data_IF_670826237202
#
_entry.id   IF_670826237202
#
_cell.length_a   1.000
_cell.length_b   1.000
_cell.length_c   1.000
_cell.angle_alpha   90.00
_cell.angle_beta   90.00
_cell.angle_gamma   90.00
#
_symmetry.space_group_name_H-M   'P 1'
#
loop_
_entity.id
_entity.type
_entity.pdbx_description
1 polymer ?
#
# COMPACT_ATOMS: atom_id res chain seq x y z
N UNK A 1 -26.05 -3.32 -6.96
CA UNK A 1 -26.45 -3.60 -5.23
C UNK A 1 -25.82 -2.05 -5.06
N UNK A 2 -26.01 -1.30 -4.20
CA UNK A 2 -25.56 0.08 -3.76
C UNK A 2 -23.59 -0.81 -2.63
N UNK A 3 -22.79 -0.06 -3.36
CA UNK A 3 -21.41 -0.38 -2.97
C UNK A 3 -21.43 0.10 -1.36
N UNK A 4 -21.33 -1.04 -0.15
CA UNK A 4 -21.26 -0.62 0.65
C UNK A 4 -19.69 0.53 0.66
N UNK A 5 -19.89 1.49 1.15
CA UNK A 5 -18.54 2.46 1.43
C UNK A 5 -17.62 2.28 2.87
N UNK A 6 -15.82 2.23 1.84
CA UNK A 6 -15.05 1.49 2.51
C UNK A 6 -14.88 1.88 3.99
N UNK A 7 -14.97 3.11 4.22
CA UNK A 7 -14.52 4.31 4.95
C UNK A 7 -16.07 4.20 5.98
N UNK A 8 -17.48 4.06 5.25
CA UNK A 8 -18.70 3.86 6.35
C UNK A 8 -18.79 2.56 7.09
N UNK A 9 -17.46 1.41 6.97
CA UNK A 9 -17.88 0.17 7.63
C UNK A 9 -17.43 0.57 9.22
N UNK A 10 -16.49 1.33 9.83
CA UNK A 10 -16.40 1.23 11.15
C UNK A 10 -17.56 0.66 12.54
N UNK A 11 -19.18 0.73 11.59
CA UNK A 11 -19.74 -0.10 12.65
C UNK A 11 -20.10 -1.40 12.50
N UNK A 12 -19.82 -2.70 12.84
CA UNK A 12 -20.37 -3.83 13.19
C UNK A 12 -19.31 -5.15 13.39
N UNK A 13 -18.56 -5.05 12.74
CA UNK A 13 -17.33 -6.21 12.88
C UNK A 13 -16.25 -6.32 12.75
N UNK A 14 -15.00 -6.96 13.42
CA UNK A 14 -13.25 -7.24 13.12
C UNK A 14 -13.38 -6.68 11.63
N UNK A 15 -14.06 -7.42 10.39
CA UNK A 15 -13.42 -7.32 9.24
C UNK A 15 -13.69 -6.10 8.45
N UNK A 16 -15.12 -5.47 8.78
CA UNK A 16 -15.06 -3.83 8.73
C UNK A 16 -14.18 -3.05 9.36
N UNK A 17 -14.08 -3.51 10.44
CA UNK A 17 -12.43 -2.62 11.06
C UNK A 17 -11.34 -2.31 10.48
N UNK A 18 -11.01 -3.80 9.64
CA UNK A 18 -9.95 -3.83 8.85
C UNK A 18 -9.87 -3.23 7.49
N UNK A 19 -10.99 -3.61 7.03
CA UNK A 19 -10.98 -2.88 5.98
C UNK A 19 -11.13 -1.64 5.84
N UNK A 20 -11.63 -0.42 7.05
CA UNK A 20 -11.69 0.66 7.07
C UNK A 20 -10.33 1.31 7.80
N UNK A 21 -9.60 0.53 8.13
CA UNK A 21 -7.99 0.55 8.41
C UNK A 21 -7.11 1.32 7.35
N UNK A 22 -7.59 0.15 6.57
CA UNK A 22 -6.31 0.20 5.25
C UNK A 22 -7.18 1.22 4.31
N UNK A 23 -8.13 1.56 4.29
CA UNK A 23 -8.83 2.19 3.54
C UNK A 23 -8.54 3.98 3.99
N UNK A 24 -8.50 3.73 5.17
CA UNK A 24 -7.92 5.30 5.70
C UNK A 24 -6.51 5.83 5.62
N UNK A 25 -5.63 4.20 5.82
CA UNK A 25 -4.43 4.70 5.75
C UNK A 25 -4.01 4.88 3.99
N UNK A 26 -4.81 4.69 3.22
CA UNK A 26 -4.57 4.54 1.66
C UNK A 26 -5.28 5.97 1.60
N UNK A 27 -6.85 6.30 1.63
CA UNK A 27 -7.04 7.55 1.55
C UNK A 27 -6.35 8.82 2.17
N UNK A 28 -5.36 8.62 3.61
CA UNK A 28 -4.23 9.67 3.69
C UNK A 28 -3.38 9.77 2.48
N UNK A 29 -3.19 8.99 1.34
CA UNK A 29 -2.29 9.33 0.33
C UNK A 29 -2.70 10.75 -0.81
N UNK A 30 -4.45 10.45 -0.46
CA UNK A 30 -5.03 11.58 -1.70
C UNK A 30 -4.89 13.09 -1.06
N UNK A 31 -4.90 13.08 0.57
CA UNK A 31 -5.15 14.27 1.19
C UNK A 31 -3.66 14.84 1.38
N UNK A 32 -3.30 16.23 1.25
CA UNK A 32 -2.66 17.18 1.92
C UNK A 32 -2.81 17.80 3.13
N UNK A 33 -2.82 16.77 3.82
CA UNK A 33 -2.50 17.32 5.65
C UNK A 33 -1.77 17.92 5.97
N UNK A 34 -1.82 19.36 6.40
CA UNK A 34 -0.67 20.20 6.95
C UNK A 34 -0.78 19.75 8.33
N UNK A 35 0.39 19.31 9.28
CA UNK A 35 1.01 19.05 10.29
C UNK A 35 1.91 19.77 10.99
N UNK A 36 1.82 19.37 12.36
CA UNK A 36 2.63 19.99 13.45
C UNK A 36 2.61 18.49 14.42
N UNK A 37 3.79 18.07 14.33
CA UNK A 37 3.64 16.62 15.29
C UNK A 37 5.48 16.46 15.83
N UNK A 38 5.63 15.65 17.38
CA UNK A 38 6.31 15.30 17.59
C UNK A 38 6.89 13.78 17.25
N UNK A 39 7.29 13.27 16.62
CA UNK A 39 7.22 11.76 16.24
C UNK A 39 8.64 10.92 16.79
N UNK A 40 8.96 10.37 17.70
CA UNK A 40 9.59 9.24 18.46
C UNK A 40 9.62 7.87 18.03
N UNK A 41 10.86 7.47 18.15
CA UNK A 41 11.22 6.12 17.47
C UNK A 41 12.35 5.64 18.60
N UNK A 42 12.12 4.17 18.69
CA UNK A 42 12.58 3.15 19.80
C UNK A 42 13.38 1.94 18.60
N UNK A 43 14.61 1.82 18.34
CA UNK A 43 14.91 0.69 17.56
C UNK A 43 15.38 -0.15 18.69
N UNK A 44 15.44 -1.90 19.07
CA UNK A 44 16.14 -2.40 20.11
C UNK A 44 16.89 -3.08 19.19
N UNK A 45 16.82 -3.21 18.10
CA UNK A 45 17.49 -5.06 17.15
C UNK A 45 17.47 -3.97 15.82
N UNK A 46 18.56 -4.27 15.13
CA UNK A 46 19.35 -4.33 13.82
C UNK A 46 18.24 -4.30 12.59
N UNK A 47 17.88 -3.34 11.79
CA UNK A 47 17.02 -3.83 10.31
C UNK A 47 17.54 -5.12 9.72
N UNK A 48 19.26 -5.75 9.61
CA UNK A 48 19.37 -6.45 8.93
C UNK A 48 18.90 -8.14 9.64
N UNK A 49 18.92 -7.87 11.39
CA UNK A 49 18.35 -9.47 11.54
C UNK A 49 16.70 -9.57 11.26
N UNK A 50 16.00 -8.63 10.77
CA UNK A 50 14.51 -9.40 10.66
C UNK A 50 14.13 -8.40 8.96
N UNK A 51 14.99 -8.23 8.33
CA UNK A 51 15.35 -8.45 6.50
C UNK A 51 14.90 -9.18 5.93
N UNK A 52 14.49 -10.64 6.84
CA UNK A 52 14.12 -12.07 6.04
C UNK A 52 15.64 -12.76 5.12
N UNK A 53 15.23 -13.33 3.65
CA UNK A 53 15.36 -14.09 3.28
C UNK A 53 16.44 -12.86 2.34
N UNK A 54 15.86 -11.72 1.65
CA UNK A 54 16.66 -11.01 0.77
C UNK A 54 16.94 -9.48 1.53
N UNK A 55 17.50 -10.04 2.92
CA UNK A 55 18.58 -8.66 3.35
C UNK A 55 19.51 -8.35 2.64
N UNK A 56 20.33 -7.25 2.92
CA UNK A 56 21.53 -6.66 2.79
C UNK A 56 22.32 -7.38 3.38
N UNK A 57 23.10 -8.80 3.05
CA UNK A 57 24.36 -9.00 3.97
C UNK A 57 25.47 -8.33 3.47
N UNK A 58 25.71 -7.87 3.61
CA UNK A 58 27.73 -6.72 3.19
C UNK A 58 28.60 -8.02 3.85
N UNK A 59 28.87 -8.52 3.14
CA UNK A 59 29.31 -9.68 3.41
C UNK A 59 30.62 -9.32 4.58
N UNK A 60 30.85 -8.39 4.87
CA UNK A 60 31.57 -7.85 5.94
C UNK A 60 30.97 -7.66 7.18
N UNK A 61 31.47 -8.62 7.83
CA UNK A 61 31.62 -8.87 9.63
C UNK A 61 32.12 -7.51 10.51
N UNK A 62 31.19 -6.09 10.73
CA UNK A 62 31.53 -5.57 11.56
C UNK A 62 30.80 -5.91 13.25
N UNK A 63 31.91 -5.91 13.77
CA UNK A 63 31.02 -6.65 15.32
C UNK A 63 30.01 -6.22 15.64
N UNK A 64 29.02 -6.98 16.21
CA UNK A 64 27.53 -6.43 16.82
C UNK A 64 27.87 -5.97 17.65
N UNK A 65 27.42 -4.84 17.37
CA UNK A 65 27.07 -3.38 18.38
C UNK A 65 25.79 -3.62 18.47
N UNK A 66 25.07 -3.95 19.57
CA UNK A 66 23.55 -3.39 20.59
C UNK A 66 23.31 -2.33 19.76
N UNK A 67 22.97 -2.72 18.22
CA UNK A 67 22.14 -1.12 17.86
C UNK A 67 21.07 -0.45 18.30
N UNK A 68 20.83 -0.23 20.00
CA UNK A 68 20.00 0.61 20.39
C UNK A 68 19.69 2.06 19.49
N UNK A 69 19.24 2.02 18.99
CA UNK A 69 19.16 3.48 18.07
C UNK A 69 17.54 4.06 18.39
N UNK A 70 17.53 5.60 19.65
CA UNK A 70 16.38 6.38 19.14
C UNK A 70 16.78 7.86 18.97
N UNK A 71 15.58 7.85 18.27
CA UNK A 71 15.11 8.91 17.57
C UNK A 71 14.28 10.05 18.14
N UNK A 72 13.99 11.56 17.91
CA UNK A 72 13.18 12.24 17.80
C UNK A 72 13.11 13.44 17.05
N UNK A 73 12.14 13.28 16.39
CA UNK A 73 11.61 14.13 15.03
C UNK A 73 10.84 14.93 15.39
N UNK A 74 10.85 16.55 15.44
CA UNK A 74 9.99 17.69 15.56
C UNK A 74 9.75 18.07 13.70
N UNK A 75 8.17 17.56 13.73
CA UNK A 75 7.82 18.45 12.50
C UNK A 75 7.43 19.16 12.42
N UNK A 76 7.68 20.76 12.31
CA UNK A 76 6.82 21.87 12.28
C UNK A 76 6.41 22.03 10.52
N UNK A 77 5.47 22.19 10.23
CA UNK A 77 5.06 22.48 9.48
C UNK A 77 4.92 21.32 8.05
N UNK A 78 4.63 20.29 8.33
CA UNK A 78 4.67 19.08 7.75
C UNK A 78 3.38 19.05 6.54
N UNK A 79 3.90 18.16 5.59
CA UNK A 79 2.26 17.85 4.25
C UNK A 79 2.87 16.80 3.98
N UNK A 80 2.05 15.90 3.99
CA UNK A 80 2.02 14.33 3.53
C UNK A 80 1.79 14.56 2.06
N UNK A 81 1.66 15.23 1.44
CA UNK A 81 1.73 15.33 -0.08
C UNK A 81 2.94 15.89 -0.05
N UNK A 82 4.07 16.55 0.64
CA UNK A 82 5.11 17.07 0.33
C UNK A 82 5.93 15.50 0.56
N UNK A 83 5.80 15.01 1.70
CA UNK A 83 6.31 14.15 2.43
C UNK A 83 6.44 12.47 1.09
N UNK A 84 5.49 12.34 0.45
CA UNK A 84 5.69 11.68 -1.07
C UNK A 84 6.24 12.00 -1.93
N UNK A 85 6.34 13.81 -2.39
CA UNK A 85 7.22 13.72 -3.52
C UNK A 85 8.61 13.78 -3.22
N UNK A 86 8.76 13.86 -1.54
CA UNK A 86 10.36 14.09 -0.97
C UNK A 86 10.97 12.42 -1.70
N UNK A 87 11.12 12.13 -2.84
CA UNK A 87 11.57 10.87 -3.34
C UNK A 87 13.06 10.13 -2.85
N UNK A 88 13.14 10.41 -1.41
CA UNK A 88 14.26 10.18 -1.08
C UNK A 88 14.16 8.38 -0.50
N UNK A 89 14.54 7.46 -0.87
CA UNK A 89 15.37 6.13 -0.27
C UNK A 89 15.33 6.19 1.34
N UNK A 90 15.01 7.37 2.37
CA UNK A 90 14.92 7.23 3.29
C UNK A 90 13.76 6.41 3.92
N UNK A 91 14.60 4.96 4.00
CA UNK A 91 13.61 3.87 5.13
C UNK A 91 13.76 4.68 6.61
N UNK A 92 13.07 5.97 6.39
CA UNK A 92 12.86 6.66 7.76
C UNK A 92 11.78 6.59 8.59
N UNK A 93 11.28 5.36 9.43
CA UNK A 93 10.86 4.88 10.06
C UNK A 93 9.68 6.11 10.71
N UNK A 94 10.23 7.17 10.53
CA UNK A 94 9.20 8.56 11.46
C UNK A 94 8.27 8.91 10.51
N UNK A 95 9.19 8.85 8.89
CA UNK A 95 8.07 9.77 7.87
C UNK A 95 6.82 8.69 7.57
N UNK A 96 7.06 7.51 7.78
CA UNK A 96 5.86 6.37 7.64
C UNK A 96 4.87 6.36 8.75
N UNK A 97 5.06 7.16 9.83
CA UNK A 97 3.66 7.33 10.95
C UNK A 97 3.15 8.52 10.18
N UNK A 98 3.65 9.71 9.63
CA UNK A 98 3.11 10.68 8.66
C UNK A 98 2.21 10.56 7.26
N UNK A 99 3.10 9.05 6.65
CA UNK A 99 2.53 8.62 5.49
C UNK A 99 2.23 7.27 5.43
N UNK A 100 1.39 6.34 6.36
CA UNK A 100 0.89 4.76 6.47
C UNK A 100 0.63 4.16 5.05
N UNK A 101 0.17 4.88 4.39
CA UNK A 101 -0.09 4.00 3.04
C UNK A 101 1.34 3.42 2.38
N UNK A 102 2.54 4.29 3.03
CA UNK A 102 3.73 3.26 2.12
C UNK A 102 3.62 2.07 2.32
N UNK A 103 2.61 1.56 3.80
CA UNK A 103 3.29 0.39 4.57
C UNK A 103 2.38 -0.87 3.65
N UNK A 104 1.28 -0.34 2.67
CA UNK A 104 0.23 -1.20 1.99
C UNK A 104 0.69 -2.25 1.74
N UNK A 105 1.70 -1.73 0.16
CA UNK A 105 2.32 -2.96 -0.37
C UNK A 105 2.77 -4.05 0.06
N UNK A 106 3.29 -3.97 1.53
CA UNK A 106 3.82 -5.02 2.27
C UNK A 106 2.77 -5.70 3.05
N UNK A 107 1.57 -5.71 3.08
CA UNK A 107 0.59 -5.98 3.69
C UNK A 107 0.14 -7.42 3.12
N UNK A 108 0.10 -8.76 3.85
CA UNK A 108 -0.54 -9.93 3.68
C UNK A 108 -1.70 -9.86 3.96
N UNK A 109 -1.67 -9.62 5.15
CA UNK A 109 -3.17 -9.44 5.83
C UNK A 109 -3.20 -8.71 7.15
N UNK A 110 -4.54 -8.28 6.85
CA UNK A 110 -4.62 -7.22 8.17
C UNK A 110 -5.66 -7.58 9.01
N UNK A 111 -5.94 -7.71 10.19
CA UNK A 111 -7.34 -7.63 11.55
C UNK A 111 -7.39 -6.52 12.26
N UNK A 112 -8.20 -5.61 12.59
CA UNK A 112 -8.25 -4.49 13.65
C UNK A 112 -9.00 -5.19 14.77
N UNK A 113 -8.66 -5.03 15.54
CA UNK A 113 -8.75 -4.59 17.06
C UNK A 113 -9.68 -4.19 17.75
N UNK A 114 -9.59 -3.17 18.41
CA UNK A 114 -11.12 -1.89 19.02
C UNK A 114 -10.37 -0.86 18.62
N UNK A 115 -11.25 0.08 18.68
CA UNK A 115 -11.32 1.62 19.06
C UNK A 115 -11.07 2.16 20.23
N UNK A 116 -10.25 2.68 19.82
CA UNK A 116 -9.39 3.24 21.17
C UNK A 116 -9.28 4.77 21.36
N UNK A 117 -8.48 5.32 22.38
CA UNK A 117 -8.17 6.69 22.45
C UNK A 117 -6.78 6.85 22.96
N UNK A 118 -6.33 7.60 22.19
CA UNK A 118 -4.34 7.90 22.16
C UNK A 118 -4.08 9.52 22.15
N UNK A 119 -3.93 10.31 23.64
CA UNK A 119 -3.80 11.43 23.90
C UNK A 119 -4.73 12.47 23.79
N UNK A 120 -5.95 11.94 23.72
CA UNK A 120 -7.27 12.69 23.39
C UNK A 120 -7.57 13.06 22.00
N UNK A 121 -7.03 11.58 20.86
CA UNK A 121 -7.37 11.28 19.69
C UNK A 121 -8.10 10.05 19.38
N UNK A 122 -9.33 9.89 19.21
CA UNK A 122 -9.71 8.34 18.66
C UNK A 122 -8.67 7.76 17.51
N UNK A 123 -8.45 6.69 17.66
CA UNK A 123 -7.67 5.34 16.89
C UNK A 123 -8.61 4.11 17.03
N UNK A 124 -7.83 3.63 15.42
CA UNK A 124 -8.51 2.36 15.51
C UNK A 124 -6.92 1.18 15.61
N UNK A 125 -7.36 0.68 16.65
CA UNK A 125 -5.97 -0.58 16.64
C UNK A 125 -5.58 -1.84 15.46
N UNK A 126 -4.81 -1.86 14.86
CA UNK A 126 -4.90 -2.77 13.51
C UNK A 126 -3.38 -3.38 13.92
N UNK A 127 -3.84 -4.70 13.63
CA UNK A 127 -2.53 -5.63 13.17
C UNK A 127 -2.50 -6.52 11.71
N UNK A 128 -0.93 -5.77 11.29
CA UNK A 128 -0.63 -6.17 9.97
C UNK A 128 0.46 -7.07 9.97
N UNK A 129 0.36 -8.12 8.99
CA UNK A 129 1.07 -9.03 8.97
C UNK A 129 1.76 -8.75 7.68
N UNK A 130 3.30 -8.68 7.47
CA UNK A 130 4.25 -8.66 6.25
C UNK A 130 3.74 -9.83 5.26
N UNK A 131 4.07 -9.77 3.77
CA UNK A 131 3.86 -10.56 2.87
C UNK A 131 5.12 -11.23 2.73
N UNK A 132 5.30 -12.44 2.91
CA UNK A 132 6.87 -12.84 2.56
C UNK A 132 7.75 -12.47 1.96
N UNK A 133 7.25 -11.90 0.59
CA UNK A 133 7.84 -11.89 -0.68
C UNK A 133 7.84 -10.56 -1.37
N UNK A 134 6.69 -9.46 -0.82
CA UNK A 134 6.60 -8.50 -1.07
C UNK A 134 6.45 -7.36 -0.35
N UNK A 135 6.76 -7.21 1.46
CA UNK A 135 7.20 -6.83 2.34
C UNK A 135 9.00 -6.54 1.39
N UNK A 136 8.83 -5.03 1.24
CA UNK A 136 10.34 -4.27 0.94
C UNK A 136 10.90 -4.85 2.73
N UNK A 137 12.08 -5.63 2.29
CA UNK A 137 13.29 -5.67 3.18
C UNK A 137 13.65 -4.80 4.06
N UNK A 138 13.62 -3.44 3.72
CA UNK A 138 14.61 -2.66 3.66
C UNK A 138 12.81 -1.88 4.54
N UNK A 139 11.40 -1.89 4.68
CA UNK A 139 10.71 -1.60 5.50
C UNK A 139 10.95 -1.56 6.50
N UNK A 140 11.03 -0.17 7.21
CA UNK A 140 11.27 -0.19 8.86
C UNK A 140 10.42 -0.98 9.33
N UNK A 141 8.96 -1.43 9.22
CA UNK A 141 8.01 -1.56 10.41
C UNK A 141 7.48 -2.75 9.83
N UNK A 142 7.33 -2.86 8.30
CA UNK A 142 6.67 -4.61 7.78
C UNK A 142 7.63 -5.14 7.29
N UNK A 143 9.37 -5.37 7.62
CA UNK A 143 9.85 -6.02 6.83
C UNK A 143 9.79 -7.64 6.68
N UNK A 144 10.35 -8.70 5.93
CA UNK A 144 9.24 -9.82 5.97
C UNK A 144 9.84 -10.98 7.00
N UNK A 145 11.02 -10.47 7.58
CA UNK A 145 11.14 -11.60 9.11
C UNK A 145 10.35 -10.51 10.06
N UNK A 146 9.57 -9.64 10.08
CA UNK A 146 8.73 -9.45 11.08
C UNK A 146 7.48 -10.25 11.03
N UNK A 147 7.21 -10.72 12.37
CA UNK A 147 5.62 -11.73 12.45
C UNK A 147 4.59 -10.63 12.30
N UNK A 148 4.49 -9.50 12.59
CA UNK A 148 3.42 -8.37 12.37
C UNK A 148 3.60 -6.83 13.27
N UNK A 149 2.98 -6.17 12.46
CA UNK A 149 3.13 -4.48 13.23
C UNK A 149 1.78 -4.29 13.84
N UNK A 150 1.68 -4.20 15.08
CA UNK A 150 0.48 -3.63 15.50
C UNK A 150 0.58 -2.19 15.53
N UNK A 151 -0.73 -1.17 15.17
CA UNK A 151 -0.68 0.63 14.77
C UNK A 151 -1.67 0.95 15.21
N UNK A 152 -1.85 2.01 16.06
CA UNK A 152 -2.80 2.83 16.22
C UNK A 152 -3.41 4.08 15.26
N UNK A 153 -4.42 3.56 14.03
CA UNK A 153 -4.32 4.82 13.01
C UNK A 153 -5.33 5.58 13.84
N UNK A 154 -5.15 7.13 13.59
CA UNK A 154 -5.75 8.25 13.74
C UNK A 154 -7.22 8.50 12.65
N UNK A 155 -7.96 8.55 13.41
CA UNK A 155 -9.77 8.58 13.01
C UNK A 155 -9.82 9.59 11.27
N UNK A 156 -9.20 10.74 12.28
CA UNK A 156 -9.06 11.94 11.48
C UNK A 156 -8.34 12.13 10.66
N UNK A 157 -6.79 11.70 10.09
CA UNK A 157 -5.75 12.06 9.72
C UNK A 157 -5.55 10.69 8.99
N UNK A 158 -5.32 9.44 9.47
CA UNK A 158 -5.16 8.12 9.14
C UNK A 158 -3.38 8.12 9.47
N UNK A 159 -2.65 8.85 9.95
CA UNK A 159 -1.85 8.27 10.20
C UNK A 159 -1.16 7.71 11.51
N UNK A 160 -0.39 7.06 11.25
CA UNK A 160 -0.33 6.09 12.85
C UNK A 160 0.75 6.69 13.82
N UNK A 161 -0.60 6.91 15.43
CA UNK A 161 -0.45 7.56 16.58
C UNK A 161 0.50 6.70 17.27
N UNK A 162 0.69 5.38 16.89
CA UNK A 162 2.10 4.17 17.34
C UNK A 162 2.04 3.37 16.32
N UNK A 163 3.08 3.08 16.38
CA UNK A 163 3.20 1.85 15.96
C UNK A 163 4.55 0.92 16.65
N UNK A 164 4.34 -0.61 17.01
CA UNK A 164 4.81 -1.98 17.22
C UNK A 164 5.19 -3.02 16.33
N UNK A 165 6.38 -2.92 15.95
CA UNK A 165 6.94 -4.40 15.42
C UNK A 165 7.10 -5.31 15.80
N UNK A 166 7.23 -6.21 15.58
CA UNK A 166 7.47 -7.86 16.30
C UNK A 166 8.41 -8.67 15.77
N UNK A 167 8.52 -9.51 16.12
CA UNK A 167 9.19 -10.91 15.31
C UNK A 167 8.92 -12.38 16.18
N UNK A 168 9.94 -13.17 16.35
CA UNK A 168 9.77 -14.00 16.59
C UNK A 168 10.44 -14.01 18.27
N UNK A 169 11.42 -13.32 18.91
CA UNK A 169 11.72 -12.55 19.57
C UNK A 169 11.32 -11.50 20.63
N UNK A 170 10.26 -10.96 20.13
CA UNK A 170 9.97 -9.74 20.23
C UNK A 170 9.47 -8.63 19.67
N UNK A 171 9.23 -7.37 20.25
CA UNK A 171 9.51 -6.28 19.83
C UNK A 171 10.65 -5.95 19.66
N UNK A 172 10.92 -5.19 18.12
CA UNK A 172 12.38 -4.90 17.55
C UNK A 172 12.35 -3.82 17.61
N UNK A 173 10.82 -2.96 17.13
CA UNK A 173 10.92 -1.45 16.91
C UNK A 173 9.33 -0.69 17.38
N UNK A 174 9.32 -0.11 18.00
CA UNK A 174 8.27 0.96 18.69
C UNK A 174 8.46 2.46 18.29
N UNK A 175 6.78 2.93 17.59
CA UNK A 175 7.20 4.72 17.36
C UNK A 175 5.48 5.08 17.68
N UNK A 176 5.53 6.65 18.22
CA UNK A 176 4.66 7.22 18.55
C UNK A 176 4.82 8.61 17.97
N UNK A 177 3.42 8.56 17.39
CA UNK A 177 3.68 10.72 17.10
C UNK A 177 2.07 11.24 18.45
N UNK A 178 3.25 12.62 18.70
CA UNK A 178 2.99 12.94 19.83
C UNK A 178 2.55 14.54 19.32
N UNK A 179 1.83 15.33 20.19
CA UNK A 179 1.23 16.65 20.43
C UNK A 179 0.66 16.75 18.35
N UNK A 180 -0.16 15.99 18.07
CA UNK A 180 -0.22 15.90 16.94
C UNK A 180 -1.95 17.30 16.50
N UNK A 181 -1.34 17.92 15.70
CA UNK A 181 -1.88 19.08 15.04
C UNK A 181 -2.16 19.14 13.81
N UNK A 182 -3.45 18.76 13.05
CA UNK A 182 -3.65 18.61 11.65
C UNK A 182 -4.42 19.56 11.14
N UNK A 183 -4.52 19.84 9.70
CA UNK A 183 -5.55 21.08 9.35
C UNK A 183 -5.41 20.06 7.58
N UNK A 184 -6.63 20.54 6.99
CA UNK A 184 -6.61 20.54 5.73
C UNK A 184 -5.58 21.40 5.17
N UNK A 185 -5.94 21.31 3.81
CA UNK A 185 -5.30 22.22 2.28
C UNK A 185 -5.91 23.97 2.69
N UNK A 186 -6.77 23.58 3.21
CA UNK A 186 -7.81 25.15 3.25
C UNK A 186 -7.76 25.22 4.17
N UNK A 187 -7.12 25.04 5.67
CA UNK A 187 -6.64 25.76 6.77
C UNK A 187 -7.87 24.95 8.00
N UNK A 188 -9.10 24.39 7.66
CA UNK A 188 -9.82 23.69 8.22
C UNK A 188 -9.24 22.77 8.96
N UNK A 189 -9.63 22.51 10.46
CA UNK A 189 -9.42 20.88 10.85
C UNK A 189 -9.65 20.12 10.23
N UNK A 190 -9.06 18.73 10.13
CA UNK A 190 -8.91 17.70 9.76
C UNK A 190 -10.12 16.89 10.96
N UNK A 191 -11.15 16.83 10.69
CA UNK A 191 -12.36 16.33 11.21
C UNK A 191 -12.54 14.46 10.71
N UNK A 192 -12.66 13.68 11.89
CA UNK A 192 -12.59 12.28 12.21
C UNK A 192 -14.33 11.78 11.28
N UNK A 193 -14.75 12.62 10.37
CA UNK A 193 -15.48 12.10 9.66
C UNK A 193 -14.52 11.30 8.26
N UNK A 194 -15.33 9.89 8.39
CA UNK A 194 -14.94 9.26 7.16
C UNK A 194 -15.40 10.17 6.34
N UNK A 195 -14.95 10.38 4.48
CA UNK A 195 -15.56 10.40 3.71
C UNK A 195 -17.25 9.44 3.15
N UNK A 196 -18.01 9.82 2.81
CA UNK A 196 -19.63 9.00 3.20
C UNK A 196 -19.62 8.70 1.87
N UNK A 197 -19.32 9.26 0.86
CA UNK A 197 -19.99 9.22 -0.60
C UNK A 197 -18.92 8.77 -1.52
N UNK A 198 -19.49 8.16 -2.63
CA UNK A 198 -17.83 8.17 -3.64
C UNK A 198 -17.94 9.48 -4.71
N UNK A 199 -18.89 9.91 -4.38
CA UNK A 199 -18.55 11.92 -4.83
C UNK A 199 -17.02 12.74 -4.39
N UNK A 200 -16.99 11.76 -2.92
CA UNK A 200 -15.40 12.37 -2.42
C UNK A 200 -14.17 12.09 -3.61
N UNK A 201 -14.35 11.40 -4.52
CA UNK A 201 -13.11 11.51 -5.54
C UNK A 201 -11.95 10.73 -5.21
N UNK A 202 -10.34 11.16 -5.23
CA UNK A 202 -9.46 10.34 -5.03
C UNK A 202 -9.49 9.64 -3.59
N UNK A 203 -9.30 9.95 -2.36
CA UNK A 203 -9.57 9.39 -0.94
C UNK A 203 -10.61 8.09 -1.32
N UNK A 204 -11.33 7.64 -1.74
CA UNK A 204 -11.97 6.90 -1.70
C UNK A 204 -11.65 5.60 -2.79
N UNK A 205 -11.13 6.15 -4.38
CA UNK A 205 -10.40 5.29 -4.99
C UNK A 205 -9.34 4.56 -4.66
N UNK A 206 -8.79 5.12 -3.70
CA UNK A 206 -7.32 4.54 -3.14
C UNK A 206 -8.38 3.43 -2.13
N UNK A 207 -9.01 3.96 -0.92
CA UNK A 207 -9.73 3.20 -0.06
C UNK A 207 -9.82 2.12 -0.23
N UNK A 208 -10.73 2.20 -1.26
CA UNK A 208 -10.87 0.57 -2.75
C UNK A 208 -10.11 -0.05 -3.16
N UNK A 209 -8.74 1.23 -3.69
CA UNK A 209 -8.02 -0.20 -3.60
C UNK A 209 -7.21 -0.33 -3.10
N UNK A 210 -6.85 0.13 -1.56
CA UNK A 210 -6.18 -0.74 -0.56
C UNK A 210 -6.97 -2.02 -0.25
N UNK A 211 -8.31 -1.89 0.16
CA UNK A 211 -9.25 -3.02 0.55
C UNK A 211 -8.92 -4.16 -0.15
N UNK A 212 -8.80 -4.27 -1.48
CA UNK A 212 -8.61 -5.69 -2.41
C UNK A 212 -7.84 -6.57 -2.15
N UNK A 213 -7.16 -5.96 -0.55
CA UNK A 213 -5.81 -6.94 -0.01
C UNK A 213 -6.51 -7.77 1.00
N UNK A 214 -8.34 -7.60 1.37
CA UNK A 214 -8.65 -8.16 2.40
C UNK A 214 -9.69 -8.68 1.83
N UNK A 215 -9.98 -8.50 0.11
CA UNK A 215 -11.28 -9.19 -0.25
C UNK A 215 -11.04 -10.21 -1.13
N UNK A 216 -11.46 -11.62 -0.68
CA UNK A 216 -11.16 -12.90 -1.18
C UNK A 216 -11.50 -12.63 -2.72
N UNK A 217 -10.88 -12.80 -4.03
CA UNK A 217 -11.11 -12.62 -5.53
C UNK A 217 -10.87 -13.57 -6.23
N UNK A 218 -11.70 -14.56 -6.64
CA UNK A 218 -11.62 -15.43 -7.60
C UNK A 218 -11.97 -14.70 -8.81
N UNK A 219 -11.41 -14.56 -10.10
CA UNK A 219 -12.23 -14.01 -11.28
C UNK A 219 -11.34 -14.83 -12.59
N UNK A 220 -12.08 -14.55 -13.54
CA UNK A 220 -11.77 -14.64 -15.04
C UNK A 220 -11.92 -13.10 -15.67
N UNK A 221 -10.53 -13.02 -16.49
CA UNK A 221 -10.79 -11.82 -16.53
C UNK A 221 -9.70 -11.95 -18.29
N UNK A 222 -10.07 -10.98 -19.21
CA UNK A 222 -9.39 -10.92 -20.25
C UNK A 222 -8.63 -9.12 -20.06
N UNK A 223 -7.50 -9.71 -20.49
CA UNK A 223 -6.16 -8.32 -20.12
C UNK A 223 -5.62 -8.08 -21.39
N UNK A 224 -5.77 -7.16 -21.80
CA UNK A 224 -5.08 -6.85 -23.44
C UNK A 224 -3.97 -5.39 -22.63
N UNK A 225 -2.52 -5.33 -22.76
CA UNK A 225 -1.53 -5.20 -22.20
C UNK A 225 -1.23 -4.37 -24.24
N UNK A 226 -0.83 -2.96 -23.57
CA UNK A 226 0.31 -2.85 -24.91
C UNK A 226 1.12 -2.05 -24.25
N UNK A 227 2.63 -2.94 -23.81
CA UNK A 227 3.64 -2.37 -24.18
C UNK A 227 4.79 -4.12 -23.70
N UNK A 228 5.77 -3.72 -24.24
CA UNK A 228 7.09 -4.94 -24.05
C UNK A 228 6.85 -6.15 -23.18
N UNK A 229 5.77 -6.14 -22.97
CA UNK A 229 5.56 -7.64 -21.86
C UNK A 229 5.65 -8.95 -22.68
N UNK A 230 6.05 -8.29 -24.26
CA UNK A 230 6.15 -10.07 -25.12
C UNK A 230 6.60 -11.19 -24.90
N UNK A 231 7.64 -11.07 -24.00
CA UNK A 231 8.82 -11.81 -23.73
C UNK A 231 7.99 -13.20 -22.94
N UNK A 232 7.39 -13.97 -23.22
CA UNK A 232 6.94 -15.18 -22.89
C UNK A 232 7.40 -15.62 -21.23
N UNK A 233 5.73 -15.31 -21.16
CA UNK A 233 4.58 -15.70 -19.80
C UNK A 233 4.76 -17.20 -19.63
N UNK A 234 5.01 -17.87 -18.84
CA UNK A 234 5.07 -19.10 -18.51
C UNK A 234 4.68 -19.25 -17.32
N UNK A 235 4.16 -20.17 -16.39
CA UNK A 235 3.56 -19.90 -15.08
C UNK A 235 3.38 -21.56 -14.42
N UNK A 236 4.64 -21.39 -13.02
CA UNK A 236 3.72 -23.00 -12.53
C UNK A 236 2.65 -22.63 -11.29
N UNK A 237 1.46 -23.33 -11.31
CA UNK A 237 0.14 -23.18 -10.77
C UNK A 237 0.87 -23.18 -9.01
N UNK A 238 0.88 -21.97 -8.01
CA UNK A 238 1.04 -22.02 -6.55
C UNK A 238 -0.33 -22.23 -5.76
N UNK A 239 -0.95 -23.10 -5.39
CA UNK A 239 -2.32 -22.32 -4.55
C UNK A 239 -2.28 -21.52 -3.60
N UNK A 240 -3.27 -20.51 -4.08
CA UNK A 240 -3.58 -18.77 -3.77
C UNK A 240 -4.79 -18.89 -3.15
N UNK A 241 -5.32 -17.78 -2.30
CA UNK A 241 -7.04 -17.31 -1.91
C UNK A 241 -7.29 -16.62 -3.35
N UNK A 242 -6.17 -15.63 -3.82
CA UNK A 242 -6.66 -14.65 -5.13
C UNK A 242 -6.23 -15.89 -6.42
N UNK A 243 -6.95 -15.77 -7.40
CA UNK A 243 -6.30 -16.46 -8.56
C UNK A 243 -7.80 -15.67 -9.78
N UNK A 244 -6.86 -15.55 -11.09
CA UNK A 244 -7.06 -15.02 -12.09
C UNK A 244 -7.00 -15.81 -13.55
N UNK A 245 -7.67 -16.22 -14.53
CA UNK A 245 -7.28 -16.94 -15.60
C UNK A 245 -7.38 -15.45 -16.71
N UNK A 246 -6.01 -15.28 -17.21
CA UNK A 246 -5.44 -14.04 -18.14
C UNK A 246 -6.00 -14.47 -19.41
N UNK A 247 -6.42 -14.24 -20.08
CA UNK A 247 -6.63 -14.05 -21.39
C UNK A 247 -5.71 -12.79 -22.64
N UNK A 248 -4.84 -13.69 -23.11
CA UNK A 248 -3.96 -12.29 -23.67
C UNK A 248 -4.00 -12.20 -25.12
N UNK A 249 -4.79 -10.67 -25.77
CA UNK A 249 -5.42 -10.44 -26.57
C UNK A 249 -4.17 -10.59 -27.63
N UNK A 250 -4.01 -11.79 -28.88
CA UNK A 250 -3.28 -11.07 -30.14
C UNK A 250 -2.52 -12.94 -29.70
N UNK A 251 -2.89 -13.29 -28.42
CA UNK A 251 -2.09 -15.11 -28.35
C UNK A 251 -3.19 -15.87 -28.44
N UNK A 252 -4.38 -15.65 -28.16
CA UNK A 252 -5.40 -16.51 -27.66
C UNK A 252 -5.28 -17.99 -26.59
N UNK A 253 -4.12 -17.53 -25.73
CA UNK A 253 -3.47 -18.33 -24.22
C UNK A 253 -4.53 -17.79 -23.71
N UNK A 254 -4.60 -18.56 -22.53
CA UNK A 254 -5.28 -18.33 -21.12
C UNK A 254 -4.43 -18.82 -20.17
N UNK A 255 -4.05 -17.77 -19.37
CA UNK A 255 -2.88 -17.91 -18.29
C UNK A 255 -3.73 -18.16 -16.85
N UNK A 256 -3.42 -19.27 -16.78
CA UNK A 256 -3.98 -19.55 -14.91
C UNK A 256 -2.83 -18.72 -13.95
N UNK A 257 -3.28 -17.48 -13.66
CA UNK A 257 -2.04 -16.89 -12.40
C UNK A 257 -3.26 -17.05 -11.05
N UNK A 258 -2.51 -17.79 -10.61
CA UNK A 258 -2.45 -17.58 -8.52
C UNK A 258 -1.67 -16.69 -7.69
N UNK A 259 -2.17 -16.06 -6.55
CA UNK A 259 -1.32 -14.91 -6.60
C UNK A 259 -1.38 -14.65 -4.87
N UNK A 260 -0.44 -15.12 -4.14
CA UNK A 260 0.12 -14.00 -2.98
C UNK A 260 1.90 -14.44 -4.19
N UNK A 261 2.12 -13.23 -4.18
CA UNK A 261 3.48 -13.47 -5.28
C UNK A 261 4.32 -14.00 -5.17
N UNK A 262 5.40 -14.87 -5.39
CA UNK A 262 6.53 -15.71 -4.90
C UNK A 262 7.38 -15.18 -6.44
N UNK A 263 8.20 -14.65 -6.02
CA UNK A 263 9.49 -13.87 -7.04
C UNK A 263 10.20 -15.02 -7.83
N UNK A 264 10.65 -16.16 -6.56
CA UNK A 264 11.98 -17.51 -7.35
C UNK A 264 10.58 -18.38 -7.82
N UNK A 265 9.73 -18.33 -7.69
CA UNK A 265 8.57 -19.27 -8.76
C UNK A 265 7.67 -18.70 -9.90
N UNK A 266 7.42 -17.84 -9.47
CA UNK A 266 6.37 -16.78 -10.56
C UNK A 266 7.67 -15.74 -11.69
N UNK A 267 7.38 -16.16 -12.82
CA UNK A 267 8.15 -15.64 -14.02
C UNK A 267 7.38 -14.64 -13.95
N UNK A 268 8.31 -13.34 -14.41
CA UNK A 268 8.85 -12.03 -14.02
C UNK A 268 7.84 -11.37 -14.79
N UNK A 269 6.83 -11.57 -15.40
CA UNK A 269 5.94 -11.28 -16.33
C UNK A 269 4.66 -11.34 -15.87
N UNK A 270 4.52 -12.70 -15.33
CA UNK A 270 3.12 -12.74 -13.99
C UNK A 270 3.13 -12.04 -13.36
N UNK A 271 4.81 -12.32 -12.31
CA UNK A 271 4.76 -11.14 -11.29
C UNK A 271 4.31 -9.79 -11.76
N UNK A 272 4.44 -9.15 -12.80
CA UNK A 272 4.14 -7.97 -13.13
C UNK A 272 2.62 -7.74 -13.26
N UNK A 273 2.13 -8.58 -13.71
CA UNK A 273 0.40 -9.03 -14.20
C UNK A 273 -0.31 -9.09 -12.64
N UNK A 274 0.41 -10.19 -12.16
CA UNK A 274 -0.25 -10.11 -10.49
C UNK A 274 -0.29 -9.23 -9.47
N UNK A 275 0.81 -8.20 -10.24
CA UNK A 275 0.80 -6.91 -9.37
C UNK A 275 0.16 -6.02 -9.75
N UNK A 276 -0.32 -5.84 -11.23
CA UNK A 276 -1.49 -4.95 -11.80
C UNK A 276 -2.50 -5.55 -11.59
N UNK A 277 -2.94 -6.22 -11.05
CA UNK A 277 -4.64 -6.94 -10.91
C UNK A 277 -4.30 -6.95 -9.49
N UNK A 278 -4.04 -6.20 -8.29
CA UNK A 278 -3.15 -6.29 -6.85
C UNK A 278 -3.58 -4.65 -7.08
N UNK A 279 -4.72 -3.85 -7.32
CA UNK A 279 -4.18 -2.05 -6.86
C UNK A 279 -3.62 -1.68 -5.69
N UNK A 280 -3.78 -2.12 -4.36
CA UNK A 280 -3.34 -1.79 -3.55
C UNK A 280 -1.91 -1.78 -3.17
N UNK A 281 -1.60 -2.70 -3.60
CA UNK A 281 0.10 -3.08 -4.22
C UNK A 281 0.77 -1.84 -5.01
N UNK A 282 0.05 -0.90 -5.70
CA UNK A 282 0.63 0.33 -6.34
C UNK A 282 -0.08 1.15 -5.57
N UNK A 283 -0.72 1.69 -4.63
CA UNK A 283 -1.32 2.59 -3.87
C UNK A 283 0.18 3.21 -3.01
N UNK A 284 0.85 2.45 -2.18
CA UNK A 284 2.05 3.02 -1.78
C UNK A 284 3.23 3.46 -2.54
N UNK A 285 3.18 3.49 -4.01
CA UNK A 285 3.51 4.14 -4.78
C UNK A 285 3.17 5.41 -5.46
N UNK A 286 1.95 5.36 -5.18
CA UNK A 286 1.27 6.57 -5.97
C UNK A 286 1.82 7.97 -5.19
N UNK A 287 1.84 9.09 -6.07
CA UNK A 287 1.88 10.43 -5.75
C UNK A 287 1.21 11.31 -6.14
N UNK A 288 0.71 12.27 -5.90
CA UNK A 288 -0.09 13.74 -6.37
C UNK A 288 -1.13 13.20 -7.07
N UNK A 289 -1.95 12.59 -6.49
CA UNK A 289 -3.22 11.50 -6.34
C UNK A 289 -4.52 12.96 -6.84
N UNK A 290 -5.09 12.69 -7.92
CA UNK A 290 -6.08 13.62 -8.21
C UNK A 290 -7.02 12.97 -8.82
N UNK A 291 -8.49 13.25 -8.70
CA UNK A 291 -9.40 13.11 -8.87
C UNK A 291 -9.33 12.94 -10.48
N UNK A 292 -9.82 11.62 -11.18
CA UNK A 292 -10.51 12.08 -13.05
C UNK A 292 -11.97 11.41 -12.96
N UNK A 293 -12.45 10.51 -11.76
CA UNK A 293 -13.92 10.61 -12.24
C UNK A 293 -14.53 9.54 -10.77
N UNK A 294 -15.24 9.53 -10.67
CA UNK A 294 -15.77 8.81 -9.42
C UNK A 294 -15.40 7.39 -8.80
N UNK A 295 -14.73 6.79 -10.14
CA UNK A 295 -14.02 5.60 -9.76
C UNK A 295 -13.19 5.49 -10.62
N UNK A 296 -12.04 7.22 -10.53
CA UNK A 296 -11.10 7.04 -11.84
C UNK A 296 -10.22 7.73 -11.14
N UNK A 297 -8.90 8.04 -10.83
CA UNK A 297 -7.88 9.18 -10.63
C UNK A 297 -6.40 9.33 -11.09
N UNK A 298 -5.85 10.03 -11.72
CA UNK A 298 -4.73 10.45 -11.83
C UNK A 298 -3.76 10.62 -11.27
N UNK A 299 -2.73 10.08 -11.11
CA UNK A 299 -1.58 9.71 -10.18
C UNK A 299 0.34 9.48 -10.92
N UNK A 300 0.95 10.38 -9.91
CA UNK A 300 2.22 10.24 -10.58
C UNK A 300 2.54 9.15 -9.59
N UNK A 301 2.80 7.66 -10.11
CA UNK A 301 3.71 6.46 -9.74
C UNK A 301 5.30 6.56 -9.80
N UNK A 302 5.53 6.54 -8.81
CA UNK A 302 7.02 6.60 -8.21
C UNK A 302 8.01 5.56 -8.76
N UNK A 303 9.58 5.65 -8.77
CA UNK A 303 9.95 4.71 -9.51
C UNK A 303 10.41 3.70 -8.02
N UNK A 304 9.77 2.16 -8.34
CA UNK A 304 9.70 1.31 -7.56
C UNK A 304 11.24 0.65 -7.54
N UNK A 305 12.00 1.50 -6.71
CA UNK A 305 13.44 0.99 -6.77
C UNK A 305 13.76 -0.40 -6.12
N UNK A 306 12.77 -1.01 -5.08
CA UNK A 306 13.11 -1.82 -4.55
C UNK A 306 12.27 -2.99 -5.24
N UNK A 307 11.88 -2.74 -6.49
CA UNK A 307 10.43 -4.05 -6.30
C UNK A 307 11.10 -4.64 -8.57
N UNK A 308 12.07 -5.38 -8.38
CA UNK A 308 12.99 -5.76 -9.50
C UNK A 308 11.74 -6.31 -10.56
N UNK A 309 10.50 -6.40 -10.18
CA UNK A 309 9.67 -6.84 -10.97
C UNK A 309 7.95 -6.26 -11.49
N UNK A 310 8.41 -4.86 -10.84
CA UNK A 310 7.52 -3.56 -11.45
C UNK A 310 6.95 -3.84 -12.87
N UNK A 311 5.73 -3.36 -12.87
CA UNK A 311 4.96 -2.86 -14.03
C UNK A 311 5.11 -1.67 -14.29
N UNK A 312 5.59 -1.00 -13.29
CA UNK A 312 5.89 0.69 -13.25
C UNK A 312 7.18 0.93 -12.94
N UNK A 313 8.06 -0.11 -12.75
CA UNK A 313 9.81 0.06 -12.70
C UNK A 313 10.26 0.94 -13.73
N UNK A 314 9.76 2.68 -13.99
CA UNK A 314 10.51 3.30 -14.77
C UNK A 314 11.56 4.14 -13.68
N UNK A 315 12.72 4.73 -14.49
CA UNK A 315 13.60 5.41 -13.82
C UNK A 315 13.12 7.02 -13.19
N UNK A 316 12.10 7.37 -13.94
CA UNK A 316 11.28 8.56 -13.34
C UNK A 316 10.06 8.66 -13.41
N UNK A 317 9.06 9.41 -12.89
CA UNK A 317 7.75 8.99 -11.82
C UNK A 317 7.04 9.13 -13.55
N UNK A 318 6.26 8.24 -13.72
CA UNK A 318 5.16 8.12 -14.47
C UNK A 318 3.80 8.46 -14.44
N UNK A 319 3.14 9.26 -14.57
CA UNK A 319 1.49 10.10 -14.44
C UNK A 319 0.70 8.77 -15.25
N UNK A 320 0.19 8.05 -14.45
CA UNK A 320 -1.02 7.21 -14.68
C UNK A 320 -2.33 7.50 -14.53
N UNK A 321 -3.13 6.77 -15.07
CA UNK A 321 -4.65 6.97 -14.96
C UNK A 321 -5.30 5.58 -15.18
N UNK A 322 -5.51 5.16 -13.28
CA UNK A 322 -6.45 4.41 -12.91
C UNK A 322 -8.02 4.20 -13.07
N UNK A 323 -8.28 3.40 -13.26
CA UNK A 323 -9.47 3.22 -13.46
C UNK A 323 -10.21 1.71 -12.72
N UNK A 324 -11.28 2.04 -11.79
CA UNK A 324 -11.35 0.44 -11.12
C UNK A 324 -12.93 0.55 -11.50
N UNK A 325 -13.40 -0.98 -11.49
CA UNK A 325 -14.32 -1.85 -10.87
C UNK A 325 -15.07 -0.70 -9.92
N UNK A 326 -16.24 -0.87 -9.88
CA UNK A 326 -17.08 0.19 -8.78
C UNK A 326 -17.24 -0.75 -7.70
N UNK A 327 -17.70 -2.18 -8.37
CA UNK A 327 -18.55 -3.03 -7.02
C UNK A 327 -17.30 -3.76 -6.33
N UNK A 328 -16.06 -4.14 -6.82
CA UNK A 328 -14.82 -4.76 -6.63
C UNK A 328 -13.67 -4.59 -6.91
N UNK A 329 -13.71 -3.32 -6.20
CA UNK A 329 -12.54 -2.54 -6.61
C UNK A 329 -10.91 -3.18 -7.28
N UNK A 330 -11.17 -3.47 -8.21
CA UNK A 330 -10.13 -4.20 -9.22
C UNK A 330 -9.82 -3.02 -10.48
N UNK A 331 -8.69 -3.04 -10.51
CA UNK A 331 -8.11 -2.08 -11.24
C UNK A 331 -8.72 -3.01 -13.02
N UNK A 332 -9.37 -1.91 -13.74
CA UNK A 332 -10.12 -2.30 -15.06
C UNK A 332 -9.49 -1.21 -15.90
N UNK A 333 -8.62 -0.39 -15.56
CA UNK A 333 -7.61 0.53 -17.18
C UNK A 333 -6.56 1.01 -15.52
N UNK A 334 -5.38 0.90 -16.60
CA UNK A 334 -4.35 2.00 -16.16
C UNK A 334 -3.65 2.05 -17.53
N UNK A 335 -3.60 3.18 -17.48
CA UNK A 335 -2.50 3.79 -18.71
C UNK A 335 -1.71 4.91 -18.67
N UNK A 336 -0.65 5.12 -19.11
CA UNK A 336 0.23 5.93 -19.24
C UNK A 336 0.91 6.17 -20.20
N UNK A 337 0.71 7.71 -20.41
CA UNK A 337 1.32 8.18 -21.99
C UNK A 337 1.66 9.72 -22.13
N UNK A 338 2.56 9.91 -23.46
CA UNK A 338 2.72 11.66 -23.52
C UNK A 338 1.64 12.05 -24.55
N UNK A 339 0.37 11.69 -24.42
CA UNK A 339 -0.76 12.20 -25.13
C UNK A 339 -0.27 12.14 -26.73
N UNK A 340 0.86 11.87 -27.37
CA UNK A 340 1.19 11.51 -28.80
C UNK A 340 1.63 9.85 -29.15
N UNK A 341 1.89 9.07 -27.40
CA UNK A 341 2.73 7.74 -27.32
C UNK A 341 2.03 7.35 -26.48
N UNK A 342 1.59 6.32 -26.42
CA UNK A 342 1.37 5.41 -25.50
C UNK A 342 2.18 4.53 -24.70
N UNK A 343 2.87 4.74 -23.82
CA UNK A 343 3.90 4.22 -22.96
C UNK A 343 3.63 2.80 -22.59
N UNK A 344 2.47 2.51 -21.63
CA UNK A 344 1.56 1.42 -20.77
C UNK A 344 0.18 1.58 -21.13
N UNK A 345 -0.42 0.50 -21.40
CA UNK A 345 -1.92 0.33 -21.24
C UNK A 345 -2.55 -0.90 -20.81
N UNK A 346 -2.87 -0.94 -19.87
CA UNK A 346 -3.51 -2.33 -19.84
C UNK A 346 -5.53 -1.65 -19.52
N UNK A 347 -6.19 -3.05 -20.18
CA UNK A 347 -7.48 -3.20 -19.74
C UNK A 347 -7.72 -4.51 -19.64
N UNK A 348 -8.61 -4.52 -18.81
CA UNK A 348 -8.73 -5.55 -17.72
C UNK A 348 -10.45 -6.09 -17.82
N UNK A 349 -10.95 -6.78 -18.84
CA UNK A 349 -11.94 -6.83 -18.25
C UNK A 349 -12.93 -8.03 -17.63
N UNK A 350 -13.55 -7.92 -16.74
CA UNK A 350 -13.50 -9.35 -15.46
C UNK A 350 -14.69 -9.72 -16.58
N UNK A 351 -14.95 -11.21 -16.32
CA UNK A 351 -15.54 -11.99 -16.83
C UNK A 351 -16.16 -12.67 -15.54
N UNK A 352 -17.67 -12.60 -14.96
CA UNK A 352 -17.66 -13.83 -14.06
C UNK A 352 -17.57 -15.04 -13.80
N UNK A 353 -17.25 -15.23 -12.97
CA UNK A 353 -16.83 -16.65 -12.41
C UNK A 353 -18.35 -17.18 -12.33
N UNK A 354 -18.59 -18.39 -13.16
CA UNK A 354 -19.89 -18.85 -12.71
C UNK A 354 -19.60 -20.07 -11.57
#
# INVERSE_FOLDING_TARGET
MATTHPLNAMAGDHAGLARWALGRMAAAAAWDVHFDAEARYDQHRSPEDVSGRYGWHSAERFEETEATSTGQLRIDSGSSARLRKKDEASGDPLLSLCDPARLISGVASASAGRCTWIDGRSCVEVTLVPHPWTADPQDPWLPPGATHLTAGIDTATGFLLHARAYDRQGCFRSGQLRNLRATAGDGSPVTGAAPTSAEEGAPFVLARMATSLLDPVRLRAGVTAVPDIESELSVANVPSRRSWAVTLAGRNTTLDISGDYEPDQTDPAAARLAELLSPARVVSHLAEVTTAGPTSIRATVRPMRSFPFSAWAFEEGLVCHFTLAPDTGILLRAHTGDGSRTLFRMDVTVQQAN
#
